data_IF_951729749392
#
_entry.id   IF_951729749392
#
_cell.length_a   1.000
_cell.length_b   1.000
_cell.length_c   1.000
_cell.angle_alpha   90.00
_cell.angle_beta   90.00
_cell.angle_gamma   90.00
#
_symmetry.space_group_name_H-M   'P 1'
#
loop_
_entity.id
_entity.type
_entity.pdbx_description
1 polymer ?
#
# COMPACT_ATOMS: atom_id res chain seq x y z
N UNK A 1 1.23 -1.50 5.32
CA UNK A 1 1.56 -2.75 5.81
C UNK A 1 1.04 -3.18 6.84
N UNK A 2 0.99 -2.81 7.83
CA UNK A 2 0.17 -3.15 8.81
C UNK A 2 -1.35 -3.42 9.19
N UNK A 3 -1.51 -1.60 9.15
CA UNK A 3 -2.88 -1.64 8.49
C UNK A 3 -3.54 -2.39 7.55
N UNK A 4 -3.05 -2.56 6.32
CA UNK A 4 -3.46 -3.99 5.40
C UNK A 4 -3.53 -5.07 5.78
N UNK A 5 -2.77 -5.77 6.85
CA UNK A 5 -2.97 -7.17 7.16
C UNK A 5 -4.31 -7.10 8.56
N UNK A 6 -4.13 -6.11 8.84
CA UNK A 6 -5.68 -5.96 9.46
C UNK A 6 -7.03 -6.12 9.01
N UNK A 7 -6.65 -5.60 7.99
CA UNK A 7 -7.96 -5.90 7.17
C UNK A 7 -8.03 -7.08 6.20
N UNK A 8 -6.78 -7.48 6.16
CA UNK A 8 -6.76 -8.90 5.22
C UNK A 8 -7.39 -10.12 6.33
N UNK A 9 -6.65 -9.69 7.73
CA UNK A 9 -7.17 -10.62 8.50
C UNK A 9 -9.01 -10.74 9.14
N UNK A 10 -9.52 -9.70 8.52
CA UNK A 10 -10.91 -9.41 9.25
C UNK A 10 -11.62 -9.73 7.98
N UNK A 11 -11.55 -9.81 6.77
CA UNK A 11 -12.26 -9.82 5.37
C UNK A 11 -11.87 -11.18 4.89
N UNK A 12 -10.65 -11.72 5.00
CA UNK A 12 -10.48 -12.80 4.02
C UNK A 12 -9.35 -12.17 2.49
N UNK A 13 -9.83 -10.99 2.51
CA UNK A 13 -9.34 -10.43 1.29
C UNK A 13 -7.46 -11.00 1.27
N UNK A 14 -6.70 -11.30 0.29
CA UNK A 14 -5.64 -11.48 -0.04
C UNK A 14 -4.50 -9.88 0.04
N UNK A 15 -3.35 -10.12 0.48
CA UNK A 15 -2.82 -8.91 1.11
C UNK A 15 -1.56 -9.30 0.06
N UNK A 16 -1.02 -8.01 -0.61
CA UNK A 16 0.05 -7.95 -1.46
C UNK A 16 0.66 -6.41 -1.38
N UNK A 17 1.64 -6.22 0.02
CA UNK A 17 1.85 -5.17 0.44
C UNK A 17 3.46 -4.77 -0.27
N UNK A 18 3.44 -3.58 -0.83
CA UNK A 18 4.62 -2.78 -1.55
C UNK A 18 5.84 -3.37 -1.17
N UNK A 19 6.34 -3.82 -0.23
CA UNK A 19 7.65 -4.12 0.16
C UNK A 19 7.37 -5.38 -0.49
N UNK A 20 6.92 -6.27 -0.41
CA UNK A 20 6.81 -7.99 -0.96
C UNK A 20 7.36 -8.05 -2.85
N UNK A 21 7.19 -7.06 -3.35
CA UNK A 21 8.21 -6.84 -4.33
C UNK A 21 9.37 -6.34 -3.92
N UNK A 22 9.91 -5.95 -3.45
CA UNK A 22 10.94 -4.77 -3.30
C UNK A 22 12.15 -5.49 -2.76
N UNK A 23 11.76 -6.29 -1.63
CA UNK A 23 13.12 -6.44 -0.70
C UNK A 23 13.48 -7.36 -1.24
N UNK A 24 12.81 -8.60 -2.24
CA UNK A 24 13.85 -9.32 -2.66
C UNK A 24 14.81 -8.96 -4.08
N UNK A 25 14.53 -7.90 -4.47
CA UNK A 25 14.76 -7.66 -5.57
C UNK A 25 15.85 -6.73 -5.26
N UNK A 26 15.67 -6.08 -4.11
CA UNK A 26 16.87 -5.22 -3.15
C UNK A 26 18.01 -6.02 -2.85
N UNK A 27 17.93 -6.91 -2.62
CA UNK A 27 19.59 -7.66 -2.42
C UNK A 27 20.69 -7.98 -3.67
N UNK A 28 19.57 -7.53 -4.85
CA UNK A 28 20.35 -7.80 -6.22
C UNK A 28 20.75 -6.87 -7.12
N UNK A 29 19.63 -5.73 -6.85
CA UNK A 29 20.34 -4.62 -7.39
C UNK A 29 19.39 -3.39 -7.07
N UNK A 30 20.60 -2.15 -6.82
CA UNK A 30 20.09 -0.90 -6.49
C UNK A 30 18.53 -0.32 -6.83
N UNK A 31 17.96 0.35 -5.49
CA UNK A 31 16.65 0.75 -5.54
C UNK A 31 16.96 1.67 -7.00
N UNK A 32 15.65 1.76 -7.90
CA UNK A 32 15.29 2.79 -9.04
C UNK A 32 16.38 2.01 -10.30
N UNK A 33 17.21 1.39 -9.70
CA UNK A 33 18.11 0.93 -11.12
C UNK A 33 16.84 0.63 -12.03
N UNK A 34 17.52 0.40 -13.40
CA UNK A 34 16.60 -0.34 -14.49
C UNK A 34 16.34 -1.76 -14.38
N UNK A 35 17.01 -3.08 -13.83
CA UNK A 35 16.63 -3.84 -13.60
C UNK A 35 15.97 -4.02 -12.02
N UNK A 36 16.01 -3.34 -11.69
CA UNK A 36 15.03 -3.60 -10.10
C UNK A 36 13.90 -3.16 -10.66
N UNK A 37 13.68 -1.71 -11.40
CA UNK A 37 11.99 -1.04 -12.15
C UNK A 37 11.53 -2.16 -12.48
N UNK A 38 12.44 -3.33 -13.67
CA UNK A 38 11.90 -4.11 -14.31
C UNK A 38 11.21 -5.13 -13.30
N UNK A 39 12.28 -6.04 -12.87
CA UNK A 39 11.56 -6.76 -11.89
C UNK A 39 10.54 -6.80 -11.12
N UNK A 40 10.89 -5.35 -10.02
CA UNK A 40 9.50 -5.11 -9.37
C UNK A 40 8.14 -5.25 -10.10
N UNK A 41 8.03 -4.45 -11.22
CA UNK A 41 7.09 -4.40 -12.37
C UNK A 41 6.17 -5.74 -12.93
N UNK A 42 7.39 -6.30 -13.18
CA UNK A 42 7.16 -7.89 -13.77
C UNK A 42 6.19 -8.72 -12.85
N UNK A 43 7.22 -8.59 -11.27
CA UNK A 43 6.54 -9.66 -10.52
C UNK A 43 4.98 -8.79 -10.28
N UNK A 44 5.23 -7.75 -9.70
CA UNK A 44 3.74 -7.49 -9.68
C UNK A 44 2.44 -7.72 -10.76
N UNK A 45 2.98 -7.53 -11.78
CA UNK A 45 2.13 -7.93 -12.93
C UNK A 45 1.47 -8.91 -12.85
N UNK A 46 2.71 -10.00 -12.86
CA UNK A 46 2.26 -11.56 -12.70
C UNK A 46 1.05 -11.82 -11.16
N UNK A 47 1.45 -11.34 -10.41
CA UNK A 47 0.90 -11.81 -9.20
C UNK A 47 -0.37 -11.27 -9.08
N UNK A 48 -0.88 -9.72 -10.39
CA UNK A 48 -2.36 -9.43 -10.21
C UNK A 48 -2.58 -10.34 -11.49
N UNK A 49 -2.10 -10.82 -12.57
CA UNK A 49 -2.42 -12.11 -13.46
C UNK A 49 -2.86 -12.94 -12.82
N UNK A 50 -2.68 -13.90 -11.85
CA UNK A 50 -3.07 -14.78 -10.87
C UNK A 50 -4.00 -14.55 -10.37
N UNK A 51 -3.85 -13.31 -9.47
CA UNK A 51 -5.17 -13.14 -8.69
C UNK A 51 -6.75 -12.96 -9.47
N UNK A 52 -6.60 -12.02 -10.86
CA UNK A 52 -7.44 -12.12 -11.78
C UNK A 52 -7.69 -13.28 -12.46
N UNK A 53 -7.19 -14.49 -12.79
CA UNK A 53 -7.76 -15.52 -13.06
C UNK A 53 -7.51 -16.74 -11.89
N UNK A 54 -7.84 -16.27 -10.87
CA UNK A 54 -8.31 -17.20 -9.74
C UNK A 54 -9.32 -17.16 -9.38
N UNK A 55 -10.36 -17.45 -8.59
CA UNK A 55 -11.58 -17.35 -7.70
C UNK A 55 -11.25 -16.70 -6.52
N UNK A 56 -10.39 -15.55 -6.31
CA UNK A 56 -9.84 -14.89 -5.14
C UNK A 56 -11.12 -14.27 -4.62
N UNK A 57 -10.75 -14.28 -3.12
CA UNK A 57 -12.42 -12.80 -2.74
C UNK A 57 -11.66 -11.89 -3.17
N UNK A 58 -10.75 -11.22 -3.22
CA UNK A 58 -10.13 -10.17 -3.71
C UNK A 58 -8.27 -9.70 -3.54
N UNK A 59 -8.47 -8.24 -3.73
CA UNK A 59 -7.15 -8.21 -3.00
C UNK A 59 -6.49 -6.46 -2.84
N UNK A 60 -6.13 -6.81 -1.90
CA UNK A 60 -5.44 -5.23 -0.58
C UNK A 60 -3.88 -5.08 -1.29
N UNK A 61 -4.43 -4.25 -2.50
CA UNK A 61 -3.16 -3.72 -2.98
C UNK A 61 -1.91 -2.09 -1.82
N UNK A 62 -0.92 -2.37 -1.53
CA UNK A 62 -0.38 -1.27 -1.10
C UNK A 62 0.50 -0.37 -1.88
N UNK A 63 0.25 0.74 -1.82
CA UNK A 63 1.63 1.56 -2.82
C UNK A 63 1.74 3.12 -2.23
N UNK A 64 3.04 3.38 -2.37
CA UNK A 64 2.96 5.01 -2.09
C UNK A 64 3.46 5.58 -3.18
N UNK A 65 1.89 6.28 -3.14
CA UNK A 65 1.59 7.17 -4.62
C UNK A 65 2.26 8.70 -4.64
N UNK A 66 2.97 8.89 -5.76
CA UNK A 66 3.79 10.26 -5.60
C UNK A 66 2.12 10.89 -6.39
N UNK A 67 1.43 11.86 -5.90
CA UNK A 67 0.20 11.97 -6.76
C UNK A 67 0.33 13.27 -7.37
N UNK A 68 1.32 13.84 -7.39
CA UNK A 68 1.96 14.53 -8.31
C UNK A 68 2.92 14.40 -9.75
N UNK A 69 3.28 12.90 -9.60
CA UNK A 69 3.57 12.07 -10.90
C UNK A 69 2.73 10.95 -11.48
N UNK A 70 2.40 11.92 -12.74
CA UNK A 70 1.62 11.03 -13.66
C UNK A 70 1.82 9.87 -14.12
N UNK A 71 3.06 9.20 -14.14
CA UNK A 71 3.29 7.75 -14.19
C UNK A 71 2.89 7.09 -13.05
N UNK A 72 2.58 7.67 -12.26
CA UNK A 72 2.12 6.62 -11.09
C UNK A 72 0.50 6.54 -11.17
N UNK A 73 0.30 8.05 -11.30
CA UNK A 73 -1.50 7.75 -11.97
C UNK A 73 -2.15 7.10 -13.16
N UNK A 74 -1.29 7.11 -14.01
CA UNK A 74 -1.14 6.43 -15.41
C UNK A 74 -1.29 4.21 -15.12
N UNK A 75 0.08 4.46 -14.14
CA UNK A 75 -0.11 2.77 -13.55
C UNK A 75 -1.30 2.21 -12.66
N UNK A 76 -1.52 3.42 -11.72
CA UNK A 76 -3.16 3.12 -11.38
C UNK A 76 -4.55 2.92 -12.07
N UNK A 77 -4.29 3.96 -13.25
CA UNK A 77 -5.52 3.70 -13.83
C UNK A 77 -5.31 2.28 -14.70
N UNK A 78 -4.01 2.24 -15.15
CA UNK A 78 -4.51 0.57 -15.94
C UNK A 78 -4.65 -0.47 -14.87
N UNK A 79 -4.22 -0.67 -13.56
CA UNK A 79 -4.91 -1.50 -12.33
C UNK A 79 -5.82 -1.62 -12.14
N UNK A 80 -6.82 -0.68 -12.40
CA UNK A 80 -8.07 -0.43 -11.91
C UNK A 80 -8.69 -0.84 -13.25
N UNK A 81 -8.32 -0.11 -14.63
CA UNK A 81 -8.92 -1.38 -15.53
C UNK A 81 -9.08 -2.35 -15.97
N UNK A 82 -7.87 -2.92 -15.51
CA UNK A 82 -7.73 -4.16 -15.52
C UNK A 82 -8.86 -5.14 -14.41
N UNK A 83 -8.54 -4.96 -13.26
CA UNK A 83 -9.55 -5.60 -12.32
C UNK A 83 -11.20 -5.55 -12.40
N UNK A 84 -11.66 -3.95 -12.83
CA UNK A 84 -12.77 -4.00 -12.99
C UNK A 84 -12.94 -4.42 -14.83
N UNK A 85 -12.59 -4.80 -15.49
CA UNK A 85 -12.86 -5.85 -16.40
C UNK A 85 -13.60 -7.11 -16.00
N UNK A 86 -12.83 -7.38 -15.29
CA UNK A 86 -12.93 -8.64 -14.89
C UNK A 86 -14.56 -8.71 -13.45
N UNK A 87 -15.35 -7.31 -13.36
CA UNK A 87 -16.24 -7.14 -12.38
C UNK A 87 -16.07 -7.12 -11.03
N UNK A 88 -14.50 -6.90 -10.73
CA UNK A 88 -14.04 -6.10 -9.19
C UNK A 88 -14.68 -4.85 -8.97
N UNK A 89 -14.99 -4.52 -7.66
CA UNK A 89 -14.88 -2.82 -7.48
C UNK A 89 -13.71 -2.48 -6.78
N UNK A 90 -13.09 -1.88 -7.34
CA UNK A 90 -11.70 -0.78 -6.79
C UNK A 90 -12.34 0.31 -5.84
N UNK A 91 -12.01 0.09 -4.32
CA UNK A 91 -11.68 1.44 -3.68
C UNK A 91 -10.38 1.84 -3.14
N UNK A 92 -10.10 3.34 -2.84
CA UNK A 92 -8.52 3.65 -2.32
C UNK A 92 -8.69 3.74 -0.98
N UNK A 93 -7.95 3.63 -0.34
CA UNK A 93 -7.66 4.09 1.29
C UNK A 93 -6.85 5.17 1.46
N UNK A 94 -6.36 6.09 1.54
CA UNK A 94 -5.02 7.03 2.11
C UNK A 94 -4.58 6.57 2.98
N UNK A 95 -4.40 6.65 4.13
CA UNK A 95 -3.63 6.61 5.22
C UNK A 95 -2.41 8.30 5.45
N UNK A 96 -3.52 8.87 5.81
CA UNK A 96 -2.41 10.15 6.56
C UNK A 96 -1.54 10.22 7.80
N UNK A 97 -0.61 9.95 8.35
CA UNK A 97 -0.20 10.78 9.05
C UNK A 97 1.02 11.69 9.43
N UNK A 98 0.83 12.85 10.50
CA UNK A 98 2.10 13.69 10.83
C UNK A 98 3.46 13.44 10.96
N UNK A 99 4.56 14.02 9.81
CA UNK A 99 5.71 13.86 9.70
C UNK A 99 6.62 13.60 10.67
N UNK A 100 6.06 14.03 11.83
CA UNK A 100 6.69 13.59 12.99
C UNK A 100 6.47 11.88 13.60
N UNK A 101 4.81 11.91 13.52
CA UNK A 101 5.01 10.77 13.86
C UNK A 101 5.33 9.58 12.97
N UNK A 102 5.41 9.63 11.40
CA UNK A 102 6.34 8.57 10.55
C UNK A 102 7.64 8.80 10.91
N UNK A 103 8.00 9.37 11.61
CA UNK A 103 9.81 9.36 12.07
C UNK A 103 9.42 8.47 13.16
N UNK A 104 8.75 8.81 14.19
CA UNK A 104 8.60 7.87 15.78
C UNK A 104 8.34 6.63 15.51
N UNK A 105 7.54 6.13 14.41
CA UNK A 105 7.08 4.84 14.01
C UNK A 105 7.97 4.21 13.45
N UNK A 106 9.00 5.16 12.88
CA UNK A 106 10.76 4.53 11.79
C UNK A 106 11.48 4.25 12.70
N UNK A 107 11.41 4.24 13.89
CA UNK A 107 12.24 4.25 15.02
C UNK A 107 11.55 2.94 15.62
N UNK A 108 10.79 2.08 15.60
CA UNK A 108 10.67 1.01 16.63
C UNK A 108 10.54 -0.29 16.04
N UNK A 109 10.97 -1.08 16.61
CA UNK A 109 11.29 -2.60 17.09
C UNK A 109 11.03 -3.38 15.60
N UNK A 110 9.53 -3.34 15.51
CA UNK A 110 8.84 -4.01 14.78
C UNK A 110 9.12 -3.47 12.99
N UNK A 111 9.71 -2.51 13.25
CA UNK A 111 9.46 -2.49 11.45
C UNK A 111 11.20 -2.43 11.08
N UNK A 112 11.74 -2.71 12.13
CA UNK A 112 13.54 -3.21 11.51
C UNK A 112 13.83 -4.77 11.57
N UNK A 113 12.70 -5.51 12.17
CA UNK A 113 12.64 -6.90 11.90
C UNK A 113 12.02 -6.99 10.52
N UNK A 114 11.01 -6.63 9.78
CA UNK A 114 10.62 -7.11 8.69
C UNK A 114 10.76 -6.62 7.31
N UNK A 115 11.36 -5.62 7.65
CA UNK A 115 12.37 -4.75 5.86
C UNK A 115 13.71 -4.59 6.49
N UNK A 116 14.61 -5.30 5.94
CA UNK A 116 15.89 -5.57 5.97
C UNK A 116 16.79 -3.95 5.40
N UNK A 117 15.71 -3.77 4.39
CA UNK A 117 16.15 -2.27 3.38
C UNK A 117 15.96 -1.19 4.88
N UNK A 118 15.18 -1.53 6.06
CA UNK A 118 15.25 -0.17 6.55
C UNK A 118 15.75 -0.40 7.89
N UNK A 119 16.99 -1.12 8.11
CA UNK A 119 17.71 -1.54 9.40
C UNK A 119 18.42 -0.04 9.52
N UNK A 120 19.32 0.52 8.63
CA UNK A 120 19.61 1.70 8.84
C UNK A 120 18.72 2.83 8.97
N UNK A 121 17.86 2.91 9.87
CA UNK A 121 17.25 4.47 10.87
C UNK A 121 17.61 5.73 10.03
N UNK A 122 18.50 6.19 10.35
CA UNK A 122 19.23 7.04 9.92
C UNK A 122 18.96 7.33 8.09
N UNK A 123 19.04 6.39 7.29
CA UNK A 123 18.89 6.49 5.88
C UNK A 123 17.26 6.21 5.58
N UNK A 124 16.58 5.94 6.33
CA UNK A 124 15.44 5.57 6.69
C UNK A 124 14.50 6.73 6.82
N UNK A 125 14.98 7.45 7.70
CA UNK A 125 14.38 8.92 7.82
C UNK A 125 14.68 10.03 7.19
N UNK A 126 16.26 9.76 6.37
CA UNK A 126 16.26 11.25 5.63
C UNK A 126 15.60 10.88 4.65
N UNK A 127 15.62 9.73 3.88
CA UNK A 127 14.41 8.72 3.03
C UNK A 127 13.13 9.75 2.88
N UNK A 128 12.70 9.63 3.97
CA UNK A 128 10.88 10.13 4.08
C UNK A 128 11.33 11.62 3.91
N UNK A 129 12.94 12.26 4.70
CA UNK A 129 12.22 13.70 5.12
C UNK A 129 12.54 14.14 3.07
N UNK A 130 13.38 13.81 2.25
CA UNK A 130 13.65 13.99 1.20
C UNK A 130 11.90 13.71 0.14
N UNK A 131 11.39 12.55 0.58
CA UNK A 131 10.26 12.41 -0.32
C UNK A 131 9.10 13.26 -0.18
N UNK A 132 8.69 13.52 1.00
CA UNK A 132 8.25 14.36 1.90
C UNK A 132 7.91 15.88 0.98
N UNK A 133 9.11 16.20 1.54
CA UNK A 133 9.72 17.20 0.33
C UNK A 133 9.09 17.34 -1.18
N UNK A 134 9.95 16.51 -1.90
CA UNK A 134 10.11 16.21 -3.10
C UNK A 134 9.00 15.71 -3.73
N UNK A 135 7.91 14.91 -3.03
CA UNK A 135 6.46 14.30 -3.83
C UNK A 135 5.37 14.79 -2.65
N UNK A 136 3.85 14.88 -3.78
CA UNK A 136 2.86 15.34 -2.43
C UNK A 136 2.52 13.54 -2.81
N UNK A 137 2.70 13.33 -1.40
CA UNK A 137 2.30 12.37 -1.03
C UNK A 137 0.18 12.01 -0.57
N UNK A 138 0.39 12.76 -0.06
CA UNK A 138 -1.38 12.93 0.35
C UNK A 138 -2.20 14.03 -0.13
N UNK A 139 -3.37 13.35 -0.59
CA UNK A 139 -4.59 14.71 -0.98
C UNK A 139 -5.14 15.54 -0.07
N UNK A 140 -5.64 16.70 -0.65
CA UNK A 140 -6.38 17.87 0.17
C UNK A 140 -7.72 17.77 0.10
N UNK A 141 -8.56 16.42 -0.37
CA UNK A 141 -9.49 16.33 -0.67
C UNK A 141 -9.95 16.55 -1.82
N UNK A 142 -8.77 16.44 -3.10
CA UNK A 142 -9.20 16.71 -4.37
C UNK A 142 -8.62 15.00 -5.02
N UNK A 143 -8.75 14.03 -4.74
CA UNK A 143 -8.36 12.91 -4.96
C UNK A 143 -8.93 12.36 -6.44
N UNK A 144 -8.91 11.42 -7.53
CA UNK A 144 -8.68 11.54 -8.43
C UNK A 144 -10.33 10.79 -8.60
N UNK A 145 -10.41 9.62 -8.14
CA UNK A 145 -11.64 9.01 -7.46
C UNK A 145 -12.77 8.85 -6.15
N UNK A 146 -13.08 10.56 -6.42
CA UNK A 146 -13.64 10.99 -5.10
C UNK A 146 -14.63 10.09 -4.26
N UNK A 147 -15.66 9.57 -5.14
CA UNK A 147 -16.62 8.39 -4.56
C UNK A 147 -16.28 7.14 -4.20
N UNK A 148 -15.07 6.87 -4.40
CA UNK A 148 -14.58 5.66 -3.93
C UNK A 148 -13.18 6.13 -3.40
N UNK A 149 -13.19 7.15 -2.97
CA UNK A 149 -11.90 7.18 -1.84
C UNK A 149 -12.14 7.39 -0.55
N UNK A 150 -11.44 6.92 0.56
CA UNK A 150 -11.27 7.06 2.13
C UNK A 150 -10.46 7.45 2.49
N UNK A 151 -9.70 8.69 2.98
CA UNK A 151 -8.44 8.98 3.61
C UNK A 151 -8.96 8.81 4.82
N UNK A 152 -8.30 8.66 5.80
CA UNK A 152 -8.03 8.28 7.20
C UNK A 152 -6.95 9.05 7.74
N UNK A 153 -6.56 9.96 8.42
CA UNK A 153 -5.91 10.25 9.72
C UNK A 153 -5.59 9.10 10.36
N UNK A 154 -4.22 8.71 10.40
CA UNK A 154 -4.14 7.56 11.56
C UNK A 154 -2.69 7.74 12.61
N UNK A 155 -2.76 9.23 12.41
CA UNK A 155 -1.51 9.98 13.21
C UNK A 155 -1.10 9.04 14.98
N UNK A 156 -2.52 8.80 15.38
CA UNK A 156 -2.23 8.24 16.88
C UNK A 156 -3.29 7.18 17.06
N UNK A 157 -3.06 6.53 15.89
CA UNK A 157 -4.09 5.58 15.77
C UNK A 157 -3.56 4.17 15.85
N UNK A 158 -4.11 2.61 16.29
CA UNK A 158 -3.53 1.68 16.18
C UNK A 158 -3.81 1.36 14.91
N UNK A 159 -3.27 0.65 14.21
CA UNK A 159 -3.60 -0.50 12.75
C UNK A 159 -4.66 -0.84 12.96
N UNK A 160 -5.21 -1.34 14.14
CA UNK A 160 -6.45 -2.54 13.94
C UNK A 160 -7.78 -1.94 14.03
N UNK A 161 -8.01 -0.50 15.09
CA UNK A 161 -8.94 0.83 14.91
C UNK A 161 -8.68 1.41 13.18
N UNK A 162 -7.81 1.52 12.97
CA UNK A 162 -8.04 2.08 11.41
C UNK A 162 -8.44 0.78 10.24
N UNK A 163 -8.30 -0.24 10.26
CA UNK A 163 -9.02 -1.68 9.98
C UNK A 163 -10.34 -2.07 10.09
N UNK A 164 -10.72 -1.59 10.99
CA UNK A 164 -12.15 -1.61 11.42
C UNK A 164 -12.83 -0.81 10.87
N UNK A 165 -12.69 1.03 10.80
CA UNK A 165 -12.96 1.98 10.19
C UNK A 165 -13.06 1.91 8.66
N UNK A 166 -12.00 1.34 8.08
CA UNK A 166 -11.72 0.53 6.35
C UNK A 166 -13.12 -0.17 6.21
N UNK A 167 -12.88 -1.13 6.77
CA UNK A 167 -14.24 -2.45 6.55
C UNK A 167 -15.11 -2.06 6.61
N UNK A 168 -15.81 -0.85 7.88
CA UNK A 168 -16.69 -0.33 7.98
C UNK A 168 -17.25 0.58 6.88
N UNK A 169 -16.54 1.76 6.77
CA UNK A 169 -16.74 2.86 5.79
C UNK A 169 -16.77 2.44 4.22
N UNK A 170 -16.31 0.89 3.91
CA UNK A 170 -16.13 0.74 2.56
C UNK A 170 -17.47 -0.52 2.59
N UNK A 171 -17.79 -1.11 3.54
CA UNK A 171 -18.61 -2.23 3.52
C UNK A 171 -18.25 -3.23 3.60
N UNK A 172 -16.82 -3.82 3.79
CA UNK A 172 -15.97 -5.19 3.12
C UNK A 172 -17.06 -6.56 3.86
N UNK A 173 -17.04 -7.63 3.28
CA UNK A 173 -17.22 -8.59 4.03
C UNK A 173 -16.44 -8.72 5.35
N UNK A 174 -17.11 -9.01 6.07
CA UNK A 174 -16.09 -9.88 7.60
C UNK A 174 -15.66 -11.14 6.69
N UNK A 175 -14.84 -11.97 6.91
CA UNK A 175 -15.00 -13.73 7.23
C UNK A 175 -15.72 -14.15 8.16
N UNK A 176 -15.71 -14.93 7.37
CA UNK A 176 -16.47 -16.02 8.43
C UNK A 176 -15.99 -16.77 9.35
N UNK A 177 -16.26 -16.63 10.52
CA UNK A 177 -15.59 -17.69 10.94
C UNK A 177 -16.37 -18.87 11.31
N UNK A 178 -15.24 -19.64 10.82
CA UNK A 178 -15.76 -20.83 10.77
C UNK A 178 -15.83 -21.44 12.39
N UNK A 179 -16.64 -22.07 12.89
CA UNK A 179 -17.01 -22.52 14.25
C UNK A 179 -16.42 -23.91 14.32
#
# INVERSE_FOLDING_TARGET
MTVGRHVAQRTGLLLFHNHMSIEPVLQLFPFGSPPFNRLVSSFRNHVFDEVLNEDAPGLIFTYVWALDEAGDRTLVDELVARFESRGARTHFVELFATQEERLRRNRTDLRLAEKPSKRDVQASEQRLLENDERFRLNTDGDFFYPERHVRIDNTHRTASDVAEEIVKRLGLPLRETSS
#
